data_IF_453943691189
#
_entry.id   IF_453943691189
#
_cell.length_a   1.000
_cell.length_b   1.000
_cell.length_c   1.000
_cell.angle_alpha   90.00
_cell.angle_beta   90.00
_cell.angle_gamma   90.00
#
_symmetry.space_group_name_H-M   'P 1'
#
loop_
_entity.id
_entity.type
_entity.pdbx_description
1 polymer ?
#
# COMPACT_ATOMS: atom_id res chain seq x y z
N UNK A 1 45.78 7.99 64.85
CA UNK A 1 45.15 7.08 64.19
C UNK A 1 43.51 6.86 64.24
N UNK A 2 42.88 7.69 63.52
CA UNK A 2 41.47 7.85 63.46
C UNK A 2 40.95 7.70 61.73
N UNK A 3 41.03 6.41 60.75
CA UNK A 3 40.13 6.97 59.57
C UNK A 3 38.90 6.93 59.48
N UNK A 4 38.60 8.15 58.98
CA UNK A 4 37.18 8.77 58.37
C UNK A 4 37.02 7.94 57.01
N UNK A 5 36.07 7.17 57.31
CA UNK A 5 35.19 6.30 56.37
C UNK A 5 34.71 7.35 55.06
N UNK A 6 34.88 7.95 54.01
CA UNK A 6 34.50 8.20 53.16
C UNK A 6 33.97 7.09 52.17
N UNK A 7 32.30 6.94 52.55
CA UNK A 7 31.65 6.46 52.05
C UNK A 7 30.45 7.23 51.13
N UNK A 8 31.31 7.11 49.70
CA UNK A 8 30.17 8.23 48.12
C UNK A 8 29.74 7.22 48.24
N UNK A 9 28.14 7.54 48.42
CA UNK A 9 27.26 7.05 47.52
C UNK A 9 27.17 7.76 46.12
N UNK A 10 27.80 6.69 45.36
CA UNK A 10 26.76 6.68 43.67
C UNK A 10 26.04 5.63 43.57
N UNK A 11 24.61 6.11 43.81
CA UNK A 11 23.58 5.81 43.55
C UNK A 11 23.02 6.63 42.40
N UNK A 12 23.87 7.08 40.94
CA UNK A 12 23.53 7.98 39.77
C UNK A 12 22.25 6.92 39.28
N UNK A 13 21.29 7.29 39.09
CA UNK A 13 20.44 7.55 37.83
C UNK A 13 20.49 6.62 36.67
N UNK A 14 20.47 4.61 36.41
CA UNK A 14 19.71 4.25 35.27
C UNK A 14 18.25 4.10 35.45
N UNK A 15 17.97 5.18 35.78
CA UNK A 15 16.08 5.02 35.45
C UNK A 15 15.00 6.30 34.39
N UNK A 16 16.06 6.57 33.05
CA UNK A 16 15.46 7.17 31.98
C UNK A 16 15.60 6.39 30.80
N UNK A 17 15.78 5.08 31.03
CA UNK A 17 15.17 4.37 29.30
C UNK A 17 14.58 3.63 28.83
N UNK A 18 13.44 3.59 30.04
CA UNK A 18 12.32 2.96 29.59
C UNK A 18 11.15 3.77 29.60
N UNK A 19 10.92 4.88 29.67
CA UNK A 19 10.21 5.66 29.40
C UNK A 19 9.76 6.30 27.43
N UNK A 20 10.74 5.38 26.95
CA UNK A 20 10.04 6.24 25.38
C UNK A 20 10.75 4.90 24.16
N UNK A 21 9.88 3.84 24.69
CA UNK A 21 9.36 3.02 23.18
C UNK A 21 8.83 3.10 22.54
N UNK A 22 8.41 4.26 22.29
CA UNK A 22 7.25 5.03 21.33
C UNK A 22 8.38 4.42 19.79
N UNK A 23 7.82 3.80 19.17
CA UNK A 23 8.21 3.01 18.07
C UNK A 23 8.63 4.34 17.33
N UNK A 24 10.00 4.60 16.71
CA UNK A 24 10.21 5.24 16.25
C UNK A 24 9.34 5.14 14.55
N UNK A 25 8.55 4.79 14.28
CA UNK A 25 7.40 4.73 12.99
C UNK A 25 6.62 5.58 13.67
N UNK A 26 6.09 6.05 14.58
CA UNK A 26 5.04 6.58 14.90
C UNK A 26 5.57 8.40 14.56
N UNK A 27 6.78 8.61 14.71
CA UNK A 27 7.13 10.12 14.06
C UNK A 27 7.48 9.85 12.92
N UNK A 28 7.95 8.81 12.17
CA UNK A 28 8.75 8.57 11.18
C UNK A 28 7.52 9.02 9.92
N UNK A 29 5.88 7.94 10.22
CA UNK A 29 5.17 7.86 9.55
C UNK A 29 4.50 9.59 9.59
N UNK A 30 4.56 10.64 11.05
CA UNK A 30 4.10 11.84 11.26
C UNK A 30 4.94 12.59 10.34
N UNK A 31 6.36 12.58 10.20
CA UNK A 31 7.25 13.78 9.03
C UNK A 31 6.82 13.03 7.95
N UNK A 32 6.35 12.31 7.64
CA UNK A 32 6.01 11.57 6.35
C UNK A 32 5.16 12.64 5.72
N UNK A 33 3.97 12.41 6.48
CA UNK A 33 2.44 12.70 6.30
C UNK A 33 2.54 14.20 6.49
N UNK A 34 3.31 15.09 6.97
CA UNK A 34 3.62 16.61 7.48
C UNK A 34 4.53 16.92 6.12
N UNK A 35 5.18 15.79 5.13
CA UNK A 35 6.19 16.26 4.16
C UNK A 35 4.77 16.24 2.83
N UNK A 36 4.00 15.69 3.01
CA UNK A 36 3.11 15.51 1.76
C UNK A 36 2.09 16.66 0.98
N UNK A 37 2.01 17.72 1.74
CA UNK A 37 0.67 18.47 1.32
C UNK A 37 2.05 19.46 -0.08
N UNK A 38 3.41 19.83 0.35
CA UNK A 38 4.31 20.52 -0.54
C UNK A 38 4.96 19.39 -2.12
N UNK A 39 4.89 18.02 -1.66
CA UNK A 39 5.00 17.08 -2.79
C UNK A 39 3.87 17.16 -3.47
N UNK A 40 2.72 17.02 -3.56
CA UNK A 40 1.23 17.13 -3.97
C UNK A 40 1.31 18.51 -4.84
N UNK A 41 2.01 19.58 -4.73
CA UNK A 41 2.03 21.00 -5.28
C UNK A 41 2.74 19.98 -6.60
N UNK A 42 3.48 19.56 -6.36
CA UNK A 42 4.94 19.41 -7.65
C UNK A 42 4.99 17.56 -8.11
N UNK A 43 4.10 16.85 -7.39
CA UNK A 43 3.97 15.46 -7.63
C UNK A 43 1.82 15.04 -8.05
N UNK A 44 2.25 14.64 -9.05
CA UNK A 44 0.73 14.11 -9.34
C UNK A 44 0.32 12.69 -8.85
N UNK A 45 1.54 11.93 -8.74
CA UNK A 45 1.31 10.52 -8.34
C UNK A 45 1.63 10.50 -7.04
N UNK A 46 0.32 9.96 -5.94
CA UNK A 46 0.31 9.90 -4.39
C UNK A 46 1.52 9.22 -4.42
N UNK A 47 1.99 8.03 -5.39
CA UNK A 47 3.08 6.80 -4.28
C UNK A 47 4.33 7.35 -4.74
N UNK A 48 5.27 8.37 -5.42
CA UNK A 48 5.52 9.37 -5.62
C UNK A 48 5.74 10.05 -4.98
N UNK A 49 4.55 10.90 -4.40
CA UNK A 49 4.77 11.84 -3.52
C UNK A 49 5.31 11.16 -1.76
N UNK A 50 4.54 10.32 -1.51
CA UNK A 50 4.73 9.41 -0.78
C UNK A 50 6.65 8.66 -0.54
N UNK A 51 7.01 8.72 -1.64
CA UNK A 51 8.53 7.84 -1.93
C UNK A 51 9.34 9.13 -1.71
N UNK A 52 9.06 10.35 -2.33
CA UNK A 52 10.04 10.75 -2.10
C UNK A 52 10.25 11.48 -0.77
N UNK A 53 8.64 11.53 0.15
CA UNK A 53 8.89 12.19 1.94
C UNK A 53 9.60 10.80 2.71
N UNK A 54 9.40 9.75 1.88
CA UNK A 54 10.09 8.81 2.49
C UNK A 54 11.80 8.93 2.54
N UNK A 55 12.35 9.19 1.72
CA UNK A 55 13.42 8.94 1.13
C UNK A 55 14.31 10.41 2.11
N UNK A 56 13.21 11.72 1.64
CA UNK A 56 14.34 12.77 2.31
C UNK A 56 13.69 12.82 4.08
N UNK A 57 12.80 12.14 4.35
CA UNK A 57 12.65 11.63 6.43
C UNK A 57 13.23 10.30 6.48
N UNK A 58 14.14 9.82 5.68
CA UNK A 58 14.61 8.31 6.25
C UNK A 58 16.14 8.25 6.57
N UNK A 59 16.82 9.91 6.41
CA UNK A 59 18.43 9.75 7.19
C UNK A 59 17.89 10.17 8.36
N UNK A 60 16.84 10.98 9.02
CA UNK A 60 17.14 11.31 10.45
C UNK A 60 16.66 9.85 10.89
N UNK A 61 15.95 8.90 10.31
CA UNK A 61 15.76 7.83 11.35
C UNK A 61 16.51 5.90 11.12
N UNK A 62 17.23 6.39 10.14
CA UNK A 62 18.36 4.88 9.89
C UNK A 62 19.30 4.41 10.83
N UNK A 63 20.07 5.52 12.00
CA UNK A 63 20.52 5.01 13.20
C UNK A 63 19.57 3.80 13.45
N UNK A 64 18.43 4.84 14.33
CA UNK A 64 17.24 3.65 14.85
C UNK A 64 16.79 2.46 14.29
N UNK A 65 16.58 2.70 12.77
CA UNK A 65 16.16 1.43 11.62
C UNK A 65 17.50 0.26 12.05
N UNK A 66 18.62 0.98 11.57
CA UNK A 66 19.69 -0.42 11.91
C UNK A 66 19.86 -0.94 13.27
N UNK A 67 19.87 -0.51 14.35
CA UNK A 67 19.65 -0.24 15.85
C UNK A 67 18.40 -1.65 15.79
N UNK A 68 17.31 -1.99 15.08
CA UNK A 68 16.90 -3.25 15.38
C UNK A 68 17.51 -4.11 14.21
N UNK A 69 18.78 -4.18 14.12
CA UNK A 69 19.23 -5.11 13.75
C UNK A 69 20.37 -5.84 14.13
N UNK A 70 19.82 -7.07 15.00
CA UNK A 70 21.14 -7.95 15.39
C UNK A 70 21.88 -9.29 14.03
N UNK A 71 22.89 -8.13 13.75
CA UNK A 71 23.34 -9.14 12.51
C UNK A 71 25.05 -8.68 12.71
N UNK A 72 26.12 -9.50 13.23
CA UNK A 72 27.52 -9.44 13.70
C UNK A 72 28.09 -8.44 11.98
N UNK A 73 27.68 -9.49 10.95
CA UNK A 73 28.74 -9.32 9.45
C UNK A 73 28.29 -8.22 9.29
N UNK A 74 28.88 -7.04 8.84
CA UNK A 74 28.49 -5.77 8.42
C UNK A 74 28.10 -5.51 7.15
N UNK A 75 28.34 -6.79 6.09
CA UNK A 75 27.78 -6.80 5.24
C UNK A 75 26.14 -7.16 4.43
N UNK A 76 25.87 -8.35 6.12
CA UNK A 76 24.64 -8.97 6.07
C UNK A 76 23.60 -7.94 6.94
N UNK A 77 24.83 -7.27 7.75
CA UNK A 77 23.62 -5.74 8.20
C UNK A 77 22.86 -4.58 7.64
N UNK A 78 24.24 -4.66 6.18
CA UNK A 78 23.54 -3.57 5.53
C UNK A 78 22.38 -4.22 4.46
N UNK A 79 22.56 -5.47 3.88
CA UNK A 79 21.67 -5.93 3.26
C UNK A 79 20.27 -6.18 4.36
N UNK A 80 19.94 -6.65 5.09
CA UNK A 80 19.23 -6.69 6.42
C UNK A 80 18.32 -4.96 6.49
N UNK A 81 19.13 -4.27 6.73
CA UNK A 81 19.07 -3.01 6.92
C UNK A 81 18.18 -2.21 5.56
N UNK A 82 18.72 -2.41 4.85
CA UNK A 82 18.34 -2.38 3.37
C UNK A 82 16.45 -3.09 2.77
N UNK A 83 16.78 -3.94 3.40
CA UNK A 83 15.51 -4.80 3.10
C UNK A 83 14.37 -4.21 4.03
N UNK A 84 14.85 -4.06 5.45
CA UNK A 84 13.60 -3.45 6.16
C UNK A 84 13.26 -2.03 5.76
N UNK A 85 14.34 -1.15 5.27
CA UNK A 85 13.85 -0.08 4.80
C UNK A 85 12.62 0.04 3.60
N UNK A 86 13.04 -0.75 2.54
CA UNK A 86 11.92 -1.56 1.56
C UNK A 86 10.44 -2.27 2.15
N UNK A 87 10.46 -2.96 3.12
CA UNK A 87 9.17 -3.36 3.82
C UNK A 87 8.99 -2.09 4.57
N UNK A 88 9.91 -1.39 5.36
CA UNK A 88 8.86 -0.26 5.88
C UNK A 88 8.04 1.08 4.73
N UNK A 89 8.86 1.21 3.66
CA UNK A 89 8.32 2.05 2.92
C UNK A 89 7.33 1.13 2.05
N UNK A 90 6.67 0.03 2.07
CA UNK A 90 5.95 -0.83 1.39
C UNK A 90 4.47 -0.55 2.61
N UNK A 91 5.10 -0.81 3.63
CA UNK A 91 3.93 -0.79 4.67
C UNK A 91 3.31 -0.11 4.78
N UNK A 92 4.13 1.54 4.71
CA UNK A 92 3.69 3.15 5.21
C UNK A 92 2.75 3.31 4.22
N UNK A 93 3.04 2.75 2.55
CA UNK A 93 2.06 3.34 1.25
C UNK A 93 0.73 2.96 2.03
N UNK A 94 0.55 1.61 2.48
CA UNK A 94 -1.03 1.31 3.14
C UNK A 94 -1.72 1.74 4.66
N UNK A 95 -0.44 1.85 5.34
CA UNK A 95 -0.63 2.36 6.93
C UNK A 95 -1.12 3.75 6.94
N UNK A 96 -0.93 4.80 5.73
CA UNK A 96 -0.76 6.34 5.65
C UNK A 96 -2.22 6.46 4.76
N UNK A 97 -2.88 5.70 4.49
CA UNK A 97 -4.15 5.59 3.96
C UNK A 97 -5.16 5.86 5.16
N UNK A 98 -4.64 5.20 6.42
CA UNK A 98 -5.76 5.94 7.51
C UNK A 98 -4.94 6.38 8.40
N UNK A 99 -3.31 6.52 8.54
CA UNK A 99 -3.26 7.43 9.38
C UNK A 99 -2.60 8.87 8.86
N UNK A 100 -2.95 9.49 7.63
CA UNK A 100 -2.59 10.49 7.09
C UNK A 100 -3.89 11.20 6.26
N UNK A 101 -4.63 11.65 6.19
CA UNK A 101 -5.99 12.24 6.16
C UNK A 101 -5.85 13.29 4.59
N UNK A 102 -4.61 13.97 4.31
CA UNK A 102 -3.98 14.23 3.35
C UNK A 102 -4.06 13.41 1.83
N UNK A 103 -2.82 12.29 2.54
CA UNK A 103 -2.82 11.08 1.80
C UNK A 103 -4.19 10.75 1.40
N UNK A 104 -4.64 10.18 2.13
CA UNK A 104 -6.46 9.42 1.76
C UNK A 104 -6.94 10.15 0.82
N UNK A 105 -7.35 11.43 1.31
CA UNK A 105 -8.48 12.75 0.58
C UNK A 105 -7.56 12.74 -1.37
N UNK A 106 -5.90 13.13 -1.17
CA UNK A 106 -5.64 12.90 -2.72
C UNK A 106 -5.71 11.64 -3.07
N UNK A 107 -5.65 10.51 -2.35
CA UNK A 107 -6.13 9.46 -3.02
C UNK A 107 -7.71 9.45 -3.92
N UNK A 108 -8.44 9.83 -2.91
CA UNK A 108 -9.89 9.61 -3.69
C UNK A 108 -9.91 10.61 -4.46
N UNK A 109 -9.62 12.11 -4.75
CA UNK A 109 -9.30 12.50 -5.38
C UNK A 109 -8.75 12.27 -6.56
N UNK A 110 -7.83 11.55 -7.13
CA UNK A 110 -7.48 10.96 -8.15
C UNK A 110 -8.51 9.69 -8.79
N UNK A 111 -9.03 8.91 -7.82
CA UNK A 111 -10.21 7.81 -7.74
C UNK A 111 -11.19 8.58 -8.62
N UNK A 112 -11.65 9.98 -8.28
CA UNK A 112 -12.82 10.25 -8.51
C UNK A 112 -12.59 10.63 -9.94
N UNK A 113 -11.40 11.41 -10.04
CA UNK A 113 -10.85 11.66 -11.81
C UNK A 113 -11.03 11.08 -12.40
N UNK A 114 -10.42 9.95 -12.19
CA UNK A 114 -10.63 8.33 -12.85
C UNK A 114 -12.13 8.13 -13.43
N UNK A 115 -12.71 8.20 -12.07
CA UNK A 115 -14.16 8.00 -12.06
C UNK A 115 -14.86 9.28 -12.96
N UNK A 116 -14.86 10.11 -13.07
CA UNK A 116 -15.34 11.22 -14.24
C UNK A 116 -14.76 10.72 -15.45
N UNK A 117 -13.41 10.93 -15.50
CA UNK A 117 -12.61 10.25 -17.23
C UNK A 117 -13.54 8.88 -17.56
N UNK A 118 -13.90 8.12 -16.74
CA UNK A 118 -14.65 7.16 -17.25
C UNK A 118 -15.66 6.98 -18.01
N UNK A 119 -16.76 8.14 -17.04
CA UNK A 119 -17.73 8.59 -17.34
C UNK A 119 -18.09 8.92 -18.55
N UNK A 120 -16.92 10.34 -18.48
CA UNK A 120 -16.82 10.95 -19.98
C UNK A 120 -17.08 10.67 -21.42
N UNK A 121 -16.44 8.74 -21.42
CA UNK A 121 -15.93 7.78 -22.51
C UNK A 121 -17.17 6.81 -22.30
N UNK A 122 -17.99 6.64 -21.42
CA UNK A 122 -19.06 5.64 -21.79
C UNK A 122 -20.20 6.63 -22.54
N UNK A 123 -21.02 5.49 -23.55
CA UNK A 123 -22.36 6.33 -24.39
C UNK A 123 -23.38 5.20 -24.01
N UNK A 124 -24.07 5.68 -24.38
CA UNK A 124 -25.83 4.33 -24.24
C UNK A 124 -25.56 3.98 -25.39
N UNK A 125 -25.06 4.13 -26.76
CA UNK A 125 -24.98 2.99 -28.12
C UNK A 125 -23.85 2.29 -27.42
N UNK A 126 -22.32 2.85 -26.57
CA UNK A 126 -21.73 1.71 -25.96
C UNK A 126 -22.29 0.23 -25.13
N UNK A 127 -23.03 0.90 -24.63
CA UNK A 127 -23.54 -0.03 -23.90
C UNK A 127 -25.01 -0.84 -24.56
N UNK A 128 -25.40 -0.34 -25.52
CA UNK A 128 -26.46 -1.61 -26.60
C UNK A 128 -25.54 -2.36 -26.99
N UNK A 129 -24.21 -2.00 -27.39
CA UNK A 129 -23.07 -2.99 -28.08
C UNK A 129 -22.61 -3.86 -27.22
N UNK A 130 -22.17 -3.65 -25.84
CA UNK A 130 -22.25 -4.40 -24.51
C UNK A 130 -23.04 -5.42 -24.62
N UNK A 131 -24.66 -5.18 -24.29
CA UNK A 131 -25.23 -5.28 -24.34
C UNK A 131 -25.58 -7.23 -25.25
N UNK A 132 -25.43 -6.66 -26.53
CA UNK A 132 -25.41 -7.84 -27.72
C UNK A 132 -24.09 -8.30 -27.93
N UNK A 133 -23.07 -8.02 -27.16
CA UNK A 133 -21.79 -8.80 -27.04
C UNK A 133 -21.34 -9.92 -25.81
N UNK A 134 -22.39 -9.67 -24.64
CA UNK A 134 -22.67 -10.32 -23.82
C UNK A 134 -23.85 -11.55 -24.32
N UNK A 135 -24.37 -10.99 -24.71
CA UNK A 135 -25.91 -12.11 -25.54
C UNK A 135 -25.20 -13.37 -26.36
N UNK A 136 -24.27 -12.26 -27.44
CA UNK A 136 -23.78 -13.14 -28.28
C UNK A 136 -22.83 -14.23 -27.95
N UNK A 137 -21.49 -13.77 -27.02
CA UNK A 137 -20.83 -14.51 -26.34
C UNK A 137 -20.11 -14.03 -25.07
N UNK A 138 -20.88 -15.06 -23.90
CA UNK A 138 -21.06 -14.73 -22.72
C UNK A 138 -19.63 -15.04 -22.28
N UNK A 139 -18.19 -14.48 -21.85
CA UNK A 139 -17.17 -14.66 -21.53
C UNK A 139 -16.87 -13.96 -20.24
N UNK A 140 -15.90 -14.19 -19.25
CA UNK A 140 -15.71 -13.20 -17.95
C UNK A 140 -14.93 -12.01 -18.79
N UNK A 141 -14.62 -11.79 -19.45
CA UNK A 141 -14.61 -10.60 -20.32
C UNK A 141 -15.69 -9.63 -20.84
N UNK A 142 -16.46 -10.06 -21.37
CA UNK A 142 -18.06 -9.58 -22.28
C UNK A 142 -18.56 -9.17 -21.03
N UNK A 143 -18.73 -9.57 -20.15
CA UNK A 143 -19.40 -8.96 -18.44
C UNK A 143 -18.48 -8.12 -17.99
N UNK A 144 -17.19 -8.32 -17.82
CA UNK A 144 -16.09 -7.20 -16.72
C UNK A 144 -16.52 -5.60 -17.90
N UNK A 145 -16.26 -5.48 -18.77
CA UNK A 145 -16.71 -4.67 -19.57
C UNK A 145 -17.99 -4.18 -19.77
N UNK A 146 -18.90 -4.52 -19.93
CA UNK A 146 -20.13 -4.03 -19.70
C UNK A 146 -20.58 -3.85 -17.93
N UNK A 147 -19.88 -4.52 -16.97
CA UNK A 147 -19.95 -4.21 -15.78
C UNK A 147 -19.20 -2.97 -15.90
N UNK A 148 -17.87 -2.74 -16.04
CA UNK A 148 -17.75 -1.50 -16.07
C UNK A 148 -17.78 -0.27 -16.63
N UNK A 149 -18.83 -0.24 -18.01
CA UNK A 149 -19.83 0.32 -18.35
C UNK A 149 -20.71 1.31 -17.50
N UNK A 150 -21.39 0.27 -16.92
CA UNK A 150 -22.38 0.16 -16.34
C UNK A 150 -21.96 0.63 -14.84
N UNK A 151 -21.01 0.38 -14.60
CA UNK A 151 -20.18 1.07 -13.27
C UNK A 151 -20.28 2.85 -13.53
N UNK A 152 -19.53 3.13 -14.80
CA UNK A 152 -19.17 4.42 -14.80
C UNK A 152 -20.30 4.99 -15.12
N UNK A 153 -22.15 4.40 -16.33
CA UNK A 153 -23.11 5.04 -15.75
C UNK A 153 -23.94 4.60 -14.35
N UNK A 154 -23.03 4.92 -13.62
CA UNK A 154 -23.61 5.28 -11.85
C UNK A 154 -25.19 4.29 -11.93
N UNK A 155 -24.93 2.87 -12.93
CA UNK A 155 -25.56 2.09 -12.51
C UNK A 155 -25.58 0.46 -11.95
N UNK A 156 -25.13 1.00 -10.48
CA UNK A 156 -24.34 0.35 -9.66
C UNK A 156 -24.62 -1.29 -9.30
N UNK A 157 -25.98 -1.23 -9.47
CA UNK A 157 -26.57 -3.15 -9.29
C UNK A 157 -26.64 -3.27 -10.72
N UNK A 158 -26.59 -3.32 -11.69
CA UNK A 158 -26.19 -4.01 -12.77
C UNK A 158 -24.54 -4.27 -12.73
N UNK A 159 -23.63 -3.15 -12.64
CA UNK A 159 -22.22 -3.68 -12.71
C UNK A 159 -22.08 -4.61 -11.85
N UNK A 160 -22.60 -4.57 -10.59
CA UNK A 160 -22.51 -5.69 -9.29
C UNK A 160 -22.54 -6.80 -9.95
N UNK A 161 -23.68 -6.62 -10.62
CA UNK A 161 -24.41 -8.58 -11.25
C UNK A 161 -23.14 -8.92 -12.41
N UNK A 162 -22.87 -7.86 -13.26
CA UNK A 162 -21.93 -8.35 -14.72
C UNK A 162 -20.26 -8.70 -13.84
N UNK A 163 -19.69 -8.00 -12.59
CA UNK A 163 -18.46 -7.93 -12.63
C UNK A 163 -18.53 -8.71 -11.41
N UNK A 164 -19.97 -9.65 -10.97
CA UNK A 164 -19.82 -10.94 -9.99
C UNK A 164 -19.77 -12.06 -11.09
N UNK A 165 -20.47 -11.96 -12.35
CA UNK A 165 -20.33 -13.14 -12.70
C UNK A 165 -19.09 -13.53 -13.49
N UNK A 166 -18.68 -12.46 -14.05
CA UNK A 166 -16.65 -11.67 -14.52
C UNK A 166 -16.05 -12.86 -13.50
N UNK A 167 -16.29 -12.65 -12.15
CA UNK A 167 -15.32 -13.17 -11.35
C UNK A 167 -15.96 -14.72 -11.12
N UNK A 168 -16.95 -15.19 -11.00
CA UNK A 168 -17.25 -16.76 -11.47
C UNK A 168 -16.73 -17.37 -12.04
N UNK A 169 -17.10 -16.90 -13.86
CA UNK A 169 -16.52 -17.60 -14.52
C UNK A 169 -15.28 -17.55 -15.05
N UNK A 170 -14.21 -16.38 -14.60
CA UNK A 170 -12.80 -16.70 -14.55
C UNK A 170 -12.26 -17.54 -13.47
N UNK A 171 -12.89 -17.49 -12.27
CA UNK A 171 -12.54 -18.91 -11.35
C UNK A 171 -12.71 -20.22 -11.58
N UNK A 172 -13.65 -20.29 -12.54
CA UNK A 172 -14.20 -21.81 -13.16
C UNK A 172 -12.88 -22.23 -14.33
N UNK A 173 -12.69 -20.87 -14.89
CA UNK A 173 -11.72 -21.18 -16.19
C UNK A 173 -10.01 -21.55 -15.89
N UNK A 174 -10.16 -20.63 -14.80
CA UNK A 174 -8.37 -20.68 -14.35
C UNK A 174 -8.20 -21.23 -12.95
N UNK A 175 -9.01 -21.57 -12.28
CA UNK A 175 -8.65 -21.56 -10.68
C UNK A 175 -8.26 -20.91 -9.97
N UNK A 176 -8.04 -19.40 -10.62
CA UNK A 176 -7.88 -18.16 -10.15
C UNK A 176 -8.82 -17.19 -9.55
N UNK A 177 -8.65 -16.36 -9.11
CA UNK A 177 -9.21 -15.08 -8.54
C UNK A 177 -8.94 -13.86 -9.29
N UNK A 178 -10.05 -13.17 -9.98
CA UNK A 178 -9.40 -11.88 -11.15
C UNK A 178 -9.62 -10.66 -10.29
N UNK A 179 -8.12 -10.64 -9.84
CA UNK A 179 -8.14 -9.33 -9.25
C UNK A 179 -8.70 -7.93 -9.64
N UNK A 180 -8.16 -7.87 -10.99
CA UNK A 180 -9.18 -6.71 -10.90
C UNK A 180 -10.38 -6.28 -11.20
N UNK A 181 -11.16 -7.62 -11.25
CA UNK A 181 -12.99 -8.08 -11.25
C UNK A 181 -13.19 -7.76 -9.74
N UNK A 182 -12.48 -7.92 -8.90
CA UNK A 182 -12.55 -7.81 -7.42
C UNK A 182 -12.26 -6.57 -7.27
N UNK A 183 -11.30 -5.52 -7.30
CA UNK A 183 -11.13 -4.40 -7.04
C UNK A 183 -12.19 -3.46 -7.61
N UNK A 184 -12.67 -3.50 -8.62
CA UNK A 184 -13.88 -2.76 -9.19
C UNK A 184 -15.27 -2.96 -8.37
N UNK A 185 -15.71 -4.70 -7.99
CA UNK A 185 -16.66 -5.13 -7.19
C UNK A 185 -16.61 -3.79 -5.90
N UNK A 186 -15.46 -4.09 -5.14
CA UNK A 186 -15.08 -3.36 -4.04
C UNK A 186 -15.75 -1.89 -4.41
N UNK A 187 -15.48 -1.38 -5.63
CA UNK A 187 -15.24 0.17 -5.52
C UNK A 187 -16.81 0.40 -5.96
N UNK A 188 -17.39 -0.86 -6.28
CA UNK A 188 -18.85 -0.30 -6.80
C UNK A 188 -20.07 -0.71 -5.58
N UNK A 189 -19.16 -1.73 -4.55
CA UNK A 189 -19.63 -1.52 -3.89
C UNK A 189 -19.54 -0.28 -2.28
N UNK A 190 -18.36 0.40 -2.70
CA UNK A 190 -17.78 1.59 -2.00
C UNK A 190 -19.19 2.17 -2.82
N UNK A 191 -18.98 2.58 -3.83
CA UNK A 191 -20.25 3.64 -4.29
C UNK A 191 -21.52 3.66 -4.01
N UNK A 192 -22.14 2.53 -3.59
CA UNK A 192 -23.20 2.38 -2.61
C UNK A 192 -22.87 2.22 -1.58
N UNK A 193 -22.14 2.71 -0.11
CA UNK A 193 -21.72 2.79 0.58
C UNK A 193 -22.12 1.23 1.53
N UNK A 194 -21.75 0.53 0.79
CA UNK A 194 -21.35 -0.81 1.61
C UNK A 194 -20.01 -1.29 1.79
N UNK A 195 -19.38 0.01 2.48
CA UNK A 195 -17.97 0.05 2.53
C UNK A 195 -17.87 -1.52 3.58
N UNK A 196 -18.74 -1.87 4.25
CA UNK A 196 -18.19 -3.03 5.14
C UNK A 196 -18.08 -4.00 4.55
N UNK A 197 -19.04 -4.34 3.23
CA UNK A 197 -18.67 -5.57 2.48
C UNK A 197 -17.79 -5.55 1.27
N UNK A 198 -17.15 -3.89 0.75
CA UNK A 198 -16.46 -3.83 0.30
C UNK A 198 -14.71 -4.29 0.84
N UNK A 199 -14.91 -3.68 2.41
CA UNK A 199 -13.63 -4.38 3.30
C UNK A 199 -13.23 -5.76 3.18
N UNK A 200 -14.66 -6.28 3.64
CA UNK A 200 -14.53 -7.96 4.06
C UNK A 200 -14.18 -8.57 2.58
N UNK A 201 -14.61 -8.14 1.23
CA UNK A 201 -14.56 -8.62 -0.14
C UNK A 201 -12.50 -8.63 0.04
N UNK A 202 -12.26 -7.24 0.15
CA UNK A 202 -10.65 -7.26 -0.09
C UNK A 202 -9.79 -7.92 1.12
N UNK A 203 -10.61 -7.74 2.33
CA UNK A 203 -9.57 -8.69 3.19
C UNK A 203 -9.33 -10.01 3.27
N UNK A 204 -10.92 -10.72 2.52
CA UNK A 204 -10.72 -12.29 2.33
C UNK A 204 -9.48 -12.37 1.11
N UNK A 205 -9.35 -11.44 -0.20
CA UNK A 205 -8.60 -11.88 -1.09
C UNK A 205 -7.22 -11.39 -0.92
N UNK A 206 -6.71 -10.46 0.34
CA UNK A 206 -4.91 -10.10 1.04
C UNK A 206 -5.15 -11.33 2.03
N UNK A 207 -5.93 -11.94 3.06
CA UNK A 207 -5.67 -13.45 3.48
C UNK A 207 -5.00 -14.76 2.66
N UNK A 208 -6.09 -14.74 1.23
CA UNK A 208 -5.73 -15.44 0.04
C UNK A 208 -4.07 -15.13 -0.70
N UNK A 209 -4.16 -13.69 -0.72
CA UNK A 209 -3.05 -13.13 -1.39
C UNK A 209 -2.53 -11.80 -0.94
N UNK A 210 -1.91 -11.88 0.02
CA UNK A 210 -1.25 -10.47 0.57
C UNK A 210 -0.42 -9.94 -0.32
N UNK A 211 -1.20 -8.98 -1.65
CA UNK A 211 -0.48 -8.30 -2.04
C UNK A 211 -0.06 -7.07 -1.94
N UNK A 212 0.09 -5.93 -2.68
CA UNK A 212 0.66 -4.93 -2.22
C UNK A 212 -0.90 -4.03 -2.18
N UNK A 213 -1.42 -3.88 -3.54
CA UNK A 213 -2.62 -3.32 -4.41
C UNK A 213 -4.00 -4.00 -3.50
N UNK A 214 -3.56 -4.61 -3.14
CA UNK A 214 -4.90 -5.60 -1.90
C UNK A 214 -5.17 -5.03 -0.69
N UNK A 215 -3.85 -4.75 -0.21
CA UNK A 215 -3.49 -4.34 1.36
C UNK A 215 -3.81 -2.81 0.94
N UNK A 216 -3.56 -2.34 0.06
CA UNK A 216 -4.11 -0.64 -0.24
C UNK A 216 -5.59 -0.15 -0.76
N UNK A 217 -5.95 -1.17 -1.30
CA UNK A 217 -7.64 -1.01 -1.41
C UNK A 217 -8.16 -1.52 -0.26
N UNK A 218 -7.71 -2.41 0.66
CA UNK A 218 -8.53 -2.98 1.59
C UNK A 218 -8.44 -1.73 2.47
N UNK A 219 -7.26 -0.92 3.10
CA UNK A 219 -7.41 0.33 3.98
C UNK A 219 -7.85 1.17 3.24
N UNK A 220 -8.29 1.50 2.32
CA UNK A 220 -9.22 2.38 1.79
C UNK A 220 -10.62 2.36 2.27
N UNK A 221 -10.97 1.19 1.86
CA UNK A 221 -12.15 0.18 1.98
C UNK A 221 -12.73 0.65 3.93
N UNK A 222 -11.41 -0.08 4.48
CA UNK A 222 -11.66 0.13 6.07
C UNK A 222 -11.34 1.28 6.90
N UNK A 223 -10.83 2.56 5.97
CA UNK A 223 -10.86 3.87 6.45
C UNK A 223 -12.26 4.38 6.43
N UNK A 224 -13.18 4.03 5.13
CA UNK A 224 -13.93 4.69 4.91
C UNK A 224 -15.55 4.05 5.73
N UNK A 225 -15.24 2.28 6.33
CA UNK A 225 -15.79 1.98 7.50
C UNK A 225 -16.07 2.91 8.88
N UNK A 226 -14.81 3.87 9.22
CA UNK A 226 -14.70 4.42 10.29
C UNK A 226 -14.07 3.10 10.98
N UNK A 227 -13.25 2.03 10.42
CA UNK A 227 -12.51 0.89 11.70
C UNK A 227 -10.99 1.73 11.97
N UNK A 228 -10.22 0.85 13.04
CA UNK A 228 -9.15 1.33 13.46
C UNK A 228 -8.20 0.74 12.35
N UNK A 229 -6.79 1.49 11.91
CA UNK A 229 -5.95 0.18 11.42
C UNK A 229 -5.24 -0.48 12.24
N UNK A 230 -5.30 -1.97 11.26
CA UNK A 230 -4.92 -2.84 12.81
C UNK A 230 -3.52 -3.21 11.26
N UNK A 231 -2.13 -3.53 11.62
CA UNK A 231 -0.76 -3.42 10.80
C UNK A 231 -1.02 -4.91 10.21
N UNK A 232 -1.00 -4.78 8.98
CA UNK A 232 -0.96 -5.97 8.10
C UNK A 232 0.37 -7.19 8.11
N UNK A 233 0.19 -8.18 8.66
CA UNK A 233 1.85 -8.60 8.95
C UNK A 233 1.66 -9.41 7.33
N UNK A 234 2.80 -9.40 6.27
CA UNK A 234 3.54 -10.20 5.64
C UNK A 234 2.34 -9.64 4.35
N UNK A 235 2.66 -8.41 4.21
CA UNK A 235 2.49 -7.60 3.09
C UNK A 235 3.58 -7.81 1.83
N UNK A 236 3.32 -8.79 1.05
CA UNK A 236 4.47 -9.46 0.35
C UNK A 236 4.61 -8.54 -1.20
N UNK A 237 5.47 -7.82 -0.90
CA UNK A 237 6.23 -7.18 -2.78
C UNK A 237 6.49 -7.99 -3.05
N UNK A 238 5.74 -9.43 -3.66
CA UNK A 238 6.67 -9.92 -5.05
C UNK A 238 7.95 -9.60 -5.61
N UNK A 239 7.83 -8.25 -5.95
CA UNK A 239 9.00 -7.53 -5.96
C UNK A 239 10.68 -7.61 -5.15
N UNK A 240 10.20 -7.33 -3.88
CA UNK A 240 11.22 -7.80 -2.85
C UNK A 240 11.62 -8.88 -2.61
N UNK A 241 10.78 -10.28 -3.51
CA UNK A 241 11.54 -11.42 -3.44
C UNK A 241 12.47 -11.38 -4.63
N UNK A 242 11.88 -10.74 -5.90
CA UNK A 242 12.68 -10.83 -7.04
C UNK A 242 14.38 -9.73 -7.22
N UNK A 243 14.19 -8.59 -6.32
CA UNK A 243 15.29 -8.19 -5.90
C UNK A 243 16.59 -8.39 -5.05
N UNK A 244 15.84 -9.40 -3.95
CA UNK A 244 16.62 -9.87 -2.88
C UNK A 244 17.57 -10.92 -3.41
N UNK A 245 16.83 -11.75 -4.79
CA UNK A 245 17.76 -12.91 -5.49
C UNK A 245 18.63 -11.95 -6.18
N UNK A 246 18.80 -10.71 -6.98
CA UNK A 246 19.54 -9.81 -7.33
C UNK A 246 20.71 -9.57 -6.47
N UNK A 247 20.18 -9.01 -4.98
CA UNK A 247 21.20 -8.53 -4.44
C UNK A 247 22.20 -9.21 -3.69
N UNK A 248 21.74 -10.75 -3.73
CA UNK A 248 23.22 -11.59 -3.43
C UNK A 248 24.20 -12.16 -4.63
N UNK A 249 23.99 -11.34 -6.12
CA UNK A 249 25.06 -10.82 -7.03
C UNK A 249 26.20 -9.70 -6.98
N UNK A 250 25.43 -8.79 -6.14
CA UNK A 250 26.18 -7.81 -5.97
C UNK A 250 26.90 -7.58 -4.82
N UNK A 251 28.27 -8.38 -5.19
CA UNK A 251 29.32 -8.48 -4.43
C UNK A 251 30.35 -6.88 -4.60
N UNK A 252 30.83 -6.57 -3.82
CA UNK A 252 31.97 -5.86 -3.61
C UNK A 252 31.79 -4.45 -4.27
N UNK A 253 31.70 -3.10 -3.61
CA UNK A 253 31.56 -1.94 -4.06
C UNK A 253 29.97 -0.91 -3.98
N UNK A 254 29.35 -1.31 -3.33
CA UNK A 254 27.79 -0.47 -3.05
C UNK A 254 28.59 1.27 -2.70
N UNK A 255 27.92 2.04 -3.73
CA UNK A 255 28.32 3.52 -3.58
C UNK A 255 26.92 3.69 -2.75
N UNK A 256 26.49 4.75 -2.60
CA UNK A 256 25.95 6.16 -2.17
C UNK A 256 24.56 6.18 -3.42
N UNK A 257 25.23 6.14 -4.40
CA UNK A 257 24.07 5.86 -5.63
C UNK A 257 23.83 4.63 -5.87
N UNK A 258 23.67 3.75 -5.28
CA UNK A 258 22.76 2.17 -5.26
C UNK A 258 21.53 2.21 -4.27
N UNK A 259 21.29 3.15 -3.40
CA UNK A 259 19.99 3.56 -2.97
C UNK A 259 19.23 3.62 -3.68
N UNK A 260 19.48 5.18 -4.66
CA UNK A 260 18.84 5.82 -5.97
C UNK A 260 18.08 4.53 -7.01
N UNK A 261 19.03 3.59 -7.22
CA UNK A 261 18.71 2.50 -8.01
C UNK A 261 17.69 1.50 -7.40
N UNK A 262 17.65 1.12 -5.92
CA UNK A 262 16.96 0.26 -4.93
C UNK A 262 15.56 0.86 -5.25
N UNK A 263 15.39 2.34 -5.25
CA UNK A 263 13.93 2.69 -5.06
C UNK A 263 13.55 3.17 -6.52
N UNK A 264 13.88 3.05 -7.53
CA UNK A 264 13.40 3.09 -8.83
C UNK A 264 12.43 1.75 -9.15
N UNK A 265 11.51 1.85 -8.37
CA UNK A 265 9.89 0.98 -8.61
C UNK A 265 10.01 1.65 -10.09
N UNK A 266 9.94 0.67 -11.29
CA UNK A 266 9.19 0.82 -12.37
C UNK A 266 7.55 1.07 -12.02
N UNK A 267 7.19 2.05 -11.65
CA UNK A 267 5.68 2.45 -11.64
C UNK A 267 5.12 1.59 -12.99
N UNK A 268 4.56 0.66 -12.77
CA UNK A 268 3.45 0.02 -13.79
C UNK A 268 2.60 0.85 -13.73
N UNK A 269 2.56 1.86 -14.49
CA UNK A 269 1.07 3.05 -14.19
C UNK A 269 0.16 2.14 -15.82
N UNK A 270 -0.18 1.00 -15.14
CA UNK A 270 -1.41 0.20 -15.73
C UNK A 270 -2.64 -0.07 -15.06
N UNK A 271 -2.92 0.96 -13.93
CA UNK A 271 -4.31 0.46 -13.30
C UNK A 271 -5.16 0.63 -14.04
#
# INVERSE_FOLDING_TARGET
MNKKNSLLSITLSIALGIANAQSYTTSFKAEICNCLPQQFETQKNPNKAIETCFQNTLPNYAALIDAEIVEENANIRYQKGQQKRMELMVSFTYEMVNSCDIYFNKIEEIRELQFNQGKAYITEAKIVELDKLVAMHPNHGTYLERGRANFYLENYSKAEIDVRESIRIYKEMTQQENIAAIYLLAWILEKQERYQKAFQLLDEEYKERPIFNTAYFREIANKKTGGSFKPLKNASNRRIKQDTSKLKNIKKNASKDDLKKLFKIKGNNKI
#
